data_IF_285169087479
#
_entry.id   IF_285169087479
#
_cell.length_a   1.000
_cell.length_b   1.000
_cell.length_c   1.000
_cell.angle_alpha   90.00
_cell.angle_beta   90.00
_cell.angle_gamma   90.00
#
_symmetry.space_group_name_H-M   'P 1'
#
loop_
_entity.id
_entity.type
_entity.pdbx_description
1 polymer ?
#
# COMPACT_ATOMS: atom_id res chain seq x y z
N UNK A 1 2.01 -5.57 -34.56
CA UNK A 1 2.98 -5.58 -33.21
C UNK A 1 3.23 -4.28 -32.47
N UNK A 2 2.43 -4.44 -31.36
CA UNK A 2 2.80 -2.90 -30.63
C UNK A 2 4.14 -3.54 -29.82
N UNK A 3 5.00 -2.09 -29.99
CA UNK A 3 6.33 -1.88 -28.85
C UNK A 3 6.41 -0.89 -27.89
N UNK A 4 6.01 -1.26 -26.43
CA UNK A 4 5.88 -0.32 -25.57
C UNK A 4 7.31 -0.65 -24.75
N UNK A 5 8.04 0.55 -24.31
CA UNK A 5 8.78 0.47 -23.53
C UNK A 5 8.54 1.01 -22.12
N UNK A 6 9.31 0.55 -21.15
CA UNK A 6 9.36 0.66 -19.54
C UNK A 6 10.37 0.79 -19.30
N UNK A 7 9.96 2.53 -18.70
CA UNK A 7 11.46 3.18 -18.14
C UNK A 7 10.41 3.25 -16.68
N UNK A 8 10.60 2.04 -15.60
CA UNK A 8 10.58 2.09 -14.65
C UNK A 8 11.45 0.62 -13.38
N UNK A 9 11.33 1.20 -12.62
CA UNK A 9 11.78 0.21 -11.11
C UNK A 9 11.76 -1.45 -11.41
N UNK A 10 12.15 -2.42 -11.72
CA UNK A 10 11.42 -3.92 -11.86
C UNK A 10 11.84 -4.47 -10.02
N UNK A 11 13.27 -3.78 -9.78
CA UNK A 11 12.71 -4.27 -8.26
C UNK A 11 11.31 -3.91 -7.20
N UNK A 12 10.79 -3.36 -8.01
CA UNK A 12 9.15 -3.08 -7.21
C UNK A 12 8.57 -4.40 -7.99
N UNK A 13 7.18 -4.79 -7.23
CA UNK A 13 5.94 -5.69 -7.25
C UNK A 13 5.39 -4.85 -8.05
N UNK A 14 5.28 -3.27 -8.06
CA UNK A 14 4.18 -2.90 -8.67
C UNK A 14 4.58 -2.95 -10.21
N UNK A 15 5.25 -2.44 -10.82
CA UNK A 15 6.19 -2.24 -12.23
C UNK A 15 6.21 -3.95 -12.57
N UNK A 16 6.01 -5.04 -11.92
CA UNK A 16 6.32 -6.32 -12.52
C UNK A 16 4.77 -6.79 -12.62
N UNK A 17 3.73 -6.31 -11.86
CA UNK A 17 2.45 -6.40 -12.08
C UNK A 17 2.11 -5.76 -13.28
N UNK A 18 2.18 -5.12 -13.13
CA UNK A 18 1.96 -3.54 -14.72
C UNK A 18 1.92 -4.44 -15.55
N UNK A 19 3.23 -5.22 -15.72
CA UNK A 19 4.08 -5.82 -16.91
C UNK A 19 3.24 -7.26 -17.48
N UNK A 20 2.75 -8.13 -16.59
CA UNK A 20 1.98 -8.75 -16.32
C UNK A 20 0.58 -8.63 -16.78
N UNK A 21 -0.01 -7.30 -15.74
CA UNK A 21 -1.28 -7.78 -16.86
C UNK A 21 -1.69 -6.81 -18.36
N UNK A 22 -0.35 -6.42 -18.90
CA UNK A 22 0.03 -5.99 -20.33
C UNK A 22 0.40 -7.34 -20.88
N UNK A 23 1.09 -8.40 -20.08
CA UNK A 23 0.73 -9.61 -21.28
C UNK A 23 -0.37 -10.23 -21.04
N UNK A 24 -0.98 -10.12 -20.08
CA UNK A 24 -2.49 -11.30 -20.24
C UNK A 24 -3.61 -10.10 -21.56
N UNK A 25 -3.46 -8.82 -21.09
CA UNK A 25 -3.97 -8.36 -22.41
C UNK A 25 -3.85 -8.42 -23.75
N UNK A 26 -2.60 -8.49 -24.14
CA UNK A 26 -2.05 -8.65 -25.73
C UNK A 26 -2.11 -10.98 -25.66
N UNK A 27 -2.21 -11.41 -24.85
CA UNK A 27 -2.54 -13.24 -24.96
C UNK A 27 -4.32 -12.68 -25.22
N UNK A 28 -5.09 -12.15 -24.33
CA UNK A 28 -6.38 -12.53 -24.72
C UNK A 28 -7.14 -11.67 -26.05
N UNK A 29 -6.33 -10.64 -26.11
CA UNK A 29 -6.41 -10.20 -27.77
C UNK A 29 -6.08 -10.85 -28.71
N UNK A 30 -5.50 -11.82 -28.58
CA UNK A 30 -4.16 -12.20 -29.18
C UNK A 30 -3.24 -11.51 -30.77
N UNK A 31 -2.82 -10.69 -29.88
CA UNK A 31 -1.93 -9.45 -30.18
C UNK A 31 -0.56 -9.68 -30.14
N UNK A 32 0.32 -9.80 -31.40
CA UNK A 32 1.46 -9.49 -31.10
C UNK A 32 2.40 -8.37 -30.48
N UNK A 33 2.59 -7.96 -29.02
CA UNK A 33 3.67 -7.31 -28.39
C UNK A 33 4.58 -7.53 -27.60
N UNK A 34 5.87 -6.04 -28.10
CA UNK A 34 7.15 -6.09 -27.68
C UNK A 34 6.87 -5.24 -26.61
N UNK A 35 7.17 -6.13 -25.34
CA UNK A 35 7.73 -5.34 -23.96
C UNK A 35 8.71 -5.26 -23.74
N UNK A 36 9.64 -3.89 -24.12
CA UNK A 36 10.89 -3.75 -23.51
C UNK A 36 10.87 -2.51 -22.08
N UNK A 37 12.04 -3.53 -21.68
CA UNK A 37 12.39 -2.49 -19.80
C UNK A 37 13.81 -2.18 -20.49
N UNK A 38 13.39 -0.71 -19.99
CA UNK A 38 14.68 0.39 -19.99
C UNK A 38 14.60 0.88 -18.13
N UNK A 39 16.10 0.39 -17.96
CA UNK A 39 16.65 0.78 -16.97
C UNK A 39 16.62 2.60 -16.44
N UNK A 40 15.94 3.04 -15.25
CA UNK A 40 15.88 4.59 -15.13
C UNK A 40 17.13 5.46 -15.14
N UNK A 41 18.12 4.45 -14.66
CA UNK A 41 19.61 4.73 -14.65
C UNK A 41 20.01 5.80 -16.26
N UNK A 42 19.28 4.68 -17.07
CA UNK A 42 19.16 5.88 -18.52
C UNK A 42 18.81 7.11 -18.21
N UNK A 43 17.41 7.71 -17.81
CA UNK A 43 17.13 8.93 -17.70
C UNK A 43 18.41 9.43 -16.95
N UNK A 44 18.22 9.09 -15.81
CA UNK A 44 18.72 9.78 -14.71
C UNK A 44 20.46 9.95 -15.03
N UNK A 45 20.71 9.63 -16.43
CA UNK A 45 22.56 9.66 -16.42
C UNK A 45 22.84 10.71 -18.13
N UNK A 46 21.40 10.10 -18.83
CA UNK A 46 21.26 10.72 -20.03
C UNK A 46 19.99 11.90 -20.77
N UNK A 47 19.54 11.93 -19.49
CA UNK A 47 17.90 12.67 -19.80
C UNK A 47 16.74 12.15 -20.28
N UNK A 48 15.77 12.93 -20.07
CA UNK A 48 14.75 12.36 -21.38
C UNK A 48 14.90 12.28 -22.65
N UNK A 49 15.50 13.10 -23.30
CA UNK A 49 16.04 13.15 -24.73
C UNK A 49 16.75 11.85 -25.61
N UNK A 50 17.80 11.10 -24.21
CA UNK A 50 18.34 9.89 -24.77
C UNK A 50 17.01 9.26 -25.11
N UNK A 51 16.18 9.00 -23.81
CA UNK A 51 14.91 7.77 -23.98
C UNK A 51 14.19 8.65 -24.96
N UNK A 52 13.82 9.16 -25.49
CA UNK A 52 13.09 9.34 -26.69
C UNK A 52 14.02 8.75 -27.97
N UNK A 53 15.16 9.50 -28.28
CA UNK A 53 15.99 8.82 -28.96
C UNK A 53 16.23 7.25 -29.01
N UNK A 54 15.97 6.93 -28.17
CA UNK A 54 16.23 5.37 -27.88
C UNK A 54 15.13 4.62 -28.63
N UNK A 55 13.84 5.03 -27.94
CA UNK A 55 12.15 4.79 -28.34
C UNK A 55 12.18 4.63 -29.84
N UNK A 56 12.65 5.44 -30.33
CA UNK A 56 12.40 6.30 -31.82
C UNK A 56 13.50 5.28 -32.76
N UNK A 57 14.72 5.13 -32.01
CA UNK A 57 15.54 3.99 -32.78
C UNK A 57 15.15 2.26 -33.45
N UNK A 58 14.11 2.26 -31.79
CA UNK A 58 13.51 0.88 -31.25
C UNK A 58 12.43 1.10 -31.90
N UNK A 59 11.58 2.11 -32.87
CA UNK A 59 9.86 2.21 -33.43
C UNK A 59 8.99 1.62 -32.48
N UNK A 60 9.16 2.13 -31.14
CA UNK A 60 8.32 2.50 -30.22
C UNK A 60 6.71 3.01 -30.29
N UNK A 61 5.61 2.34 -30.02
CA UNK A 61 4.35 2.94 -30.26
C UNK A 61 4.02 3.58 -29.21
N UNK A 62 4.49 3.29 -27.73
CA UNK A 62 4.48 3.64 -26.58
C UNK A 62 5.80 3.62 -25.67
N UNK A 63 5.59 4.76 -24.44
CA UNK A 63 6.29 4.68 -23.18
C UNK A 63 5.61 4.62 -22.00
N UNK A 64 5.97 3.81 -21.50
CA UNK A 64 5.22 3.90 -19.82
C UNK A 64 6.34 4.30 -19.03
N UNK A 65 6.54 5.43 -18.16
CA UNK A 65 7.42 5.16 -17.59
C UNK A 65 7.36 6.38 -16.26
N UNK A 66 7.97 5.96 -14.94
CA UNK A 66 8.16 6.93 -13.70
C UNK A 66 8.63 8.34 -14.28
N UNK A 67 8.33 9.39 -14.68
CA UNK A 67 8.74 10.65 -15.38
C UNK A 67 9.11 11.52 -14.15
N UNK A 68 10.26 12.36 -14.15
CA UNK A 68 10.33 13.90 -13.44
C UNK A 68 9.43 14.97 -13.36
N UNK A 69 9.11 15.62 -12.95
CA UNK A 69 7.96 16.37 -13.38
C UNK A 69 8.74 17.47 -13.96
N UNK A 70 10.50 17.43 -13.91
CA UNK A 70 10.81 18.67 -15.14
C UNK A 70 11.34 17.85 -16.58
N UNK A 71 10.96 16.56 -16.34
CA UNK A 71 10.74 16.07 -17.83
C UNK A 71 10.03 16.26 -18.58
N UNK A 72 10.88 16.70 -19.92
CA UNK A 72 10.15 16.88 -21.31
C UNK A 72 9.08 16.25 -22.12
N UNK A 73 7.65 15.60 -21.12
CA UNK A 73 7.27 14.42 -21.73
C UNK A 73 6.54 14.89 -23.00
N UNK A 74 6.45 15.92 -23.67
CA UNK A 74 5.34 16.72 -25.01
C UNK A 74 6.42 16.12 -25.75
N UNK A 75 8.14 15.42 -26.02
CA UNK A 75 8.95 15.23 -26.79
C UNK A 75 8.16 13.92 -27.29
N UNK A 76 7.84 13.03 -26.32
CA UNK A 76 6.99 11.66 -26.75
C UNK A 76 6.48 11.81 -28.18
N UNK A 77 4.98 12.73 -27.60
CA UNK A 77 4.05 13.56 -28.76
C UNK A 77 4.32 13.54 -29.75
N UNK A 78 5.69 14.73 -29.42
CA UNK A 78 5.95 15.50 -31.17
C UNK A 78 6.50 14.76 -32.10
N UNK A 79 7.24 12.95 -31.66
CA UNK A 79 7.72 12.47 -32.79
C UNK A 79 6.75 10.74 -32.77
N UNK A 80 5.32 11.48 -32.17
CA UNK A 80 4.34 10.45 -32.31
C UNK A 80 4.20 8.58 -31.53
N UNK A 81 5.00 9.22 -30.51
CA UNK A 81 4.95 8.37 -29.11
C UNK A 81 4.19 8.31 -28.32
N UNK A 82 3.40 7.59 -28.11
CA UNK A 82 2.21 8.02 -26.73
C UNK A 82 3.08 7.82 -25.64
N UNK A 83 2.81 8.40 -24.60
CA UNK A 83 3.75 8.64 -23.33
C UNK A 83 2.58 8.51 -22.08
N UNK A 84 2.53 7.54 -21.17
CA UNK A 84 1.83 7.10 -19.99
C UNK A 84 2.94 7.28 -18.74
N UNK A 85 2.36 8.34 -18.18
CA UNK A 85 3.15 8.44 -16.72
C UNK A 85 2.67 7.20 -15.50
N UNK A 86 3.52 6.41 -15.31
CA UNK A 86 3.38 5.71 -14.03
C UNK A 86 3.83 6.66 -12.47
N UNK A 87 2.86 6.19 -11.89
CA UNK A 87 2.78 7.01 -10.66
C UNK A 87 4.07 7.10 -9.81
N UNK A 88 4.82 8.13 -9.36
CA UNK A 88 6.18 8.30 -8.82
C UNK A 88 6.39 9.32 -7.94
N UNK A 89 6.32 10.37 -8.54
CA UNK A 89 5.96 11.87 -7.71
C UNK A 89 5.36 12.64 -8.08
N UNK A 90 4.60 13.57 -8.93
CA UNK A 90 3.70 14.19 -8.99
C UNK A 90 2.76 13.55 -10.27
N UNK A 91 1.44 13.82 -10.27
CA UNK A 91 0.86 13.49 -11.65
C UNK A 91 1.05 14.50 -13.01
N UNK A 92 0.86 14.13 -13.81
CA UNK A 92 0.85 14.83 -15.14
C UNK A 92 -0.27 15.13 -15.71
N UNK A 93 -0.88 16.42 -16.25
CA UNK A 93 -2.07 16.94 -16.49
C UNK A 93 -1.55 16.60 -18.70
N UNK A 94 -0.79 16.85 -18.89
CA UNK A 94 -0.52 16.54 -20.55
C UNK A 94 -0.61 15.28 -21.37
N UNK A 95 0.06 14.32 -20.37
CA UNK A 95 -0.15 13.15 -20.07
C UNK A 95 -1.04 12.09 -19.44
N UNK A 96 -1.54 10.64 -20.16
CA UNK A 96 -2.30 10.00 -18.83
C UNK A 96 -1.27 9.41 -17.23
N UNK A 97 -2.13 9.09 -16.57
CA UNK A 97 -1.02 8.52 -15.50
C UNK A 97 -1.65 7.19 -15.51
N UNK A 98 -0.95 6.31 -14.75
CA UNK A 98 -1.44 5.32 -13.94
C UNK A 98 -0.90 5.72 -12.70
N UNK A 99 -2.40 6.02 -12.06
CA UNK A 99 -2.66 6.66 -10.74
C UNK A 99 -3.55 5.00 -9.92
N UNK A 100 -3.88 5.61 -8.36
CA UNK A 100 -5.21 5.05 -7.82
C UNK A 100 -5.85 6.32 -6.84
N UNK A 101 -6.81 5.57 -6.18
CA UNK A 101 -7.42 6.39 -5.16
C UNK A 101 -6.74 6.43 -3.69
N UNK A 102 -5.55 7.02 -3.68
CA UNK A 102 -4.50 7.11 -2.38
C UNK A 102 -4.97 7.41 -1.34
N UNK A 103 -5.85 8.34 -1.53
CA UNK A 103 -6.87 8.76 0.26
C UNK A 103 -7.34 7.55 0.35
N UNK A 104 -8.17 7.00 -0.46
CA UNK A 104 -8.87 5.33 -0.28
C UNK A 104 -8.37 4.24 0.41
N UNK A 105 -6.80 4.28 -0.14
CA UNK A 105 -5.85 3.19 0.49
C UNK A 105 -5.53 3.54 1.89
N UNK A 106 -5.38 5.33 2.53
CA UNK A 106 -4.79 5.85 3.47
C UNK A 106 -6.14 5.37 4.63
N UNK A 107 -7.44 5.66 4.34
CA UNK A 107 -8.71 5.33 4.51
C UNK A 107 -9.05 3.75 4.91
N UNK A 108 -8.57 2.57 3.97
CA UNK A 108 -8.74 1.36 4.30
C UNK A 108 -7.99 0.96 5.53
N UNK A 109 -6.90 1.34 5.41
CA UNK A 109 -5.90 1.34 6.89
C UNK A 109 -6.17 1.43 7.79
N UNK A 110 -6.74 3.03 8.42
CA UNK A 110 -7.14 3.24 9.42
C UNK A 110 -8.53 2.45 9.69
N UNK A 111 -9.28 2.51 8.58
CA UNK A 111 -10.64 1.28 9.65
C UNK A 111 -9.95 -0.27 9.73
N UNK A 112 -9.18 -0.04 8.78
CA UNK A 112 -8.51 -1.98 10.02
C UNK A 112 -7.79 -1.69 10.93
N UNK A 113 -6.75 -0.76 11.38
CA UNK A 113 -6.53 -0.42 12.26
C UNK A 113 -7.42 0.02 13.43
N UNK A 114 -8.60 0.94 13.35
CA UNK A 114 -9.69 0.59 14.21
C UNK A 114 -10.37 -0.18 14.70
N UNK A 115 -11.13 -1.13 13.64
CA UNK A 115 -11.66 -2.37 13.98
C UNK A 115 -10.42 -3.16 14.62
N UNK A 116 -9.48 -3.27 14.95
CA UNK A 116 -8.04 -3.65 15.84
C UNK A 116 -7.76 -3.00 16.85
N UNK A 117 -8.74 -1.99 17.41
CA UNK A 117 -8.83 -1.32 18.61
C UNK A 117 -7.98 -0.27 19.34
N UNK A 118 -7.17 -0.38 18.02
CA UNK A 118 -5.82 0.75 18.37
C UNK A 118 -6.50 2.42 18.42
N UNK A 119 -5.60 3.03 19.48
CA UNK A 119 -6.10 4.45 19.78
C UNK A 119 -4.62 5.31 19.60
N UNK A 120 -3.69 4.85 19.12
CA UNK A 120 -2.28 5.35 18.75
C UNK A 120 -2.02 4.67 17.39
N UNK A 121 -1.74 6.18 17.04
CA UNK A 121 -1.63 5.75 15.01
C UNK A 121 -0.23 6.71 14.39
N UNK A 122 0.31 6.40 13.84
CA UNK A 122 1.18 6.78 13.14
C UNK A 122 1.65 6.27 11.49
N UNK A 123 2.37 7.43 10.64
CA UNK A 123 2.40 7.30 9.51
C UNK A 123 4.21 7.15 9.09
N UNK A 124 4.61 6.70 8.39
CA UNK A 124 5.76 6.64 7.55
C UNK A 124 6.05 6.49 6.36
N UNK A 125 6.48 7.23 5.85
CA UNK A 125 6.71 7.76 4.19
C UNK A 125 7.16 9.20 3.73
N UNK A 126 7.40 9.75 2.59
CA UNK A 126 7.79 10.67 1.57
C UNK A 126 6.84 11.96 1.82
N UNK A 127 7.52 13.04 2.35
CA UNK A 127 6.95 14.44 1.69
C UNK A 127 6.71 14.42 0.19
N UNK A 128 6.39 14.79 -0.53
CA UNK A 128 6.26 15.78 -2.07
C UNK A 128 5.79 14.73 -3.09
N UNK A 129 5.22 13.63 -2.66
CA UNK A 129 5.11 12.27 -3.79
C UNK A 129 3.49 12.31 -3.44
N UNK A 130 2.53 12.30 -4.55
CA UNK A 130 1.79 12.51 -4.57
C UNK A 130 0.61 11.05 -3.62
N UNK A 131 0.98 9.85 -3.99
CA UNK A 131 0.70 8.83 -3.20
C UNK A 131 0.75 8.40 -1.95
N UNK A 132 2.11 9.28 -1.44
CA UNK A 132 2.57 8.79 0.17
C UNK A 132 1.89 10.04 0.61
N UNK A 133 1.10 11.73 -0.12
CA UNK A 133 1.23 12.58 0.92
C UNK A 133 -0.70 12.25 1.18
N UNK A 134 -1.42 11.51 0.03
CA UNK A 134 -3.07 11.33 0.01
C UNK A 134 -2.95 10.03 0.94
N UNK A 135 -1.99 9.10 1.10
CA UNK A 135 -2.20 7.90 1.80
C UNK A 135 -1.98 8.72 3.41
N UNK A 136 -1.19 9.11 3.61
CA UNK A 136 -1.05 10.07 5.22
C UNK A 136 -2.57 11.15 5.34
N UNK A 137 -3.03 11.47 4.28
CA UNK A 137 -3.57 12.37 4.76
C UNK A 137 -5.38 11.71 4.76
N UNK A 138 -5.72 10.22 3.90
CA UNK A 138 -6.82 9.64 4.17
C UNK A 138 -6.70 8.87 5.25
N UNK A 139 -5.44 8.25 5.78
CA UNK A 139 -5.24 7.62 6.96
C UNK A 139 -5.51 8.38 8.07
N UNK A 140 -4.99 9.71 8.49
CA UNK A 140 -4.87 10.85 9.24
C UNK A 140 -6.43 11.19 9.51
N UNK A 141 -6.93 11.73 8.53
CA UNK A 141 -8.80 12.28 8.63
C UNK A 141 -9.27 11.19 8.78
N UNK A 142 -9.27 9.92 8.27
CA UNK A 142 -10.29 8.54 9.07
C UNK A 142 -10.24 8.78 10.16
N UNK A 143 -8.64 8.53 10.92
CA UNK A 143 -8.47 8.53 12.40
C UNK A 143 -9.30 9.53 13.29
N UNK A 144 -8.75 11.12 13.10
CA UNK A 144 -9.56 12.44 13.32
C UNK A 144 -11.20 12.31 13.66
N UNK A 145 -11.45 11.89 12.15
CA UNK A 145 -12.78 11.41 12.52
C UNK A 145 -13.39 10.44 13.41
N UNK A 146 -12.71 9.35 13.87
CA UNK A 146 -13.31 8.53 14.16
C UNK A 146 -13.07 8.75 15.77
N UNK A 147 -12.08 9.17 16.39
CA UNK A 147 -12.09 9.85 17.98
C UNK A 147 -10.96 11.19 17.54
N UNK A 148 -10.97 12.26 18.30
CA UNK A 148 -10.30 12.94 18.13
C UNK A 148 -8.56 13.14 19.07
N UNK A 149 -9.00 12.70 20.03
CA UNK A 149 -8.49 11.73 21.11
C UNK A 149 -7.48 10.94 21.12
N UNK A 150 -7.60 10.76 19.93
CA UNK A 150 -6.60 9.54 19.34
C UNK A 150 -5.15 9.97 19.36
N UNK A 151 -4.08 9.43 19.26
CA UNK A 151 -3.09 10.23 18.84
C UNK A 151 -2.82 9.94 17.49
N UNK A 152 -2.02 10.99 16.41
CA UNK A 152 -1.76 10.72 15.36
C UNK A 152 0.08 11.12 15.22
N UNK A 153 0.67 10.70 14.55
CA UNK A 153 2.43 11.09 15.08
C UNK A 153 2.70 10.62 13.06
N UNK A 154 3.17 11.68 12.68
CA UNK A 154 4.26 11.32 10.99
C UNK A 154 5.22 11.14 11.12
N UNK A 155 6.49 10.17 10.59
CA UNK A 155 7.59 11.01 10.02
C UNK A 155 7.75 10.87 8.54
N UNK A 156 8.17 11.62 7.60
CA UNK A 156 8.32 11.68 6.63
C UNK A 156 9.61 12.45 6.02
N UNK A 157 10.21 11.92 5.53
CA UNK A 157 11.35 11.98 4.83
C UNK A 157 11.29 12.94 3.69
N UNK A 158 12.21 13.97 3.55
CA UNK A 158 12.51 14.82 1.96
C UNK A 158 12.69 13.83 1.12
N UNK A 159 12.23 13.79 -0.40
CA UNK A 159 11.89 13.38 -1.49
C UNK A 159 13.73 13.45 -2.22
N UNK A 160 14.29 14.50 -1.54
CA UNK A 160 15.23 15.20 -2.00
C UNK A 160 16.87 14.25 -1.16
N UNK A 161 16.52 13.56 -0.31
CA UNK A 161 17.90 12.99 0.48
C UNK A 161 17.82 11.56 0.23
N UNK A 162 18.77 11.21 -0.91
CA UNK A 162 18.33 9.57 -1.59
C UNK A 162 19.48 8.83 -0.31
N UNK A 163 19.51 9.08 0.28
CA UNK A 163 20.58 8.46 1.64
C UNK A 163 19.81 8.21 3.07
N UNK A 164 18.48 8.84 3.08
CA UNK A 164 17.73 8.84 4.18
C UNK A 164 17.58 7.23 4.49
N UNK A 165 17.76 6.16 3.45
CA UNK A 165 17.60 4.83 3.34
C UNK A 165 18.61 4.03 4.52
N UNK A 166 19.54 4.83 4.75
CA UNK A 166 20.88 4.52 5.40
C UNK A 166 21.27 4.88 6.77
N UNK A 167 20.37 5.82 6.99
CA UNK A 167 20.88 6.33 8.61
C UNK A 167 19.39 5.85 8.88
N UNK A 168 18.70 4.71 9.96
CA UNK A 168 18.08 4.96 10.44
C UNK A 168 17.53 5.76 12.21
N UNK A 169 18.62 6.16 12.15
CA UNK A 169 18.94 6.83 13.94
C UNK A 169 17.46 7.97 13.76
N UNK A 170 16.94 8.79 12.88
CA UNK A 170 15.82 9.71 12.98
C UNK A 170 14.79 8.32 13.24
N UNK A 171 14.50 7.59 12.56
CA UNK A 171 13.80 6.46 12.49
C UNK A 171 13.34 5.41 14.04
N UNK A 172 14.70 5.31 14.57
CA UNK A 172 14.62 4.75 15.85
C UNK A 172 14.23 5.48 16.95
N UNK A 173 14.62 6.88 16.99
CA UNK A 173 14.54 7.83 17.34
C UNK A 173 12.51 8.12 17.74
N UNK A 174 12.48 8.30 16.26
CA UNK A 174 10.52 8.31 16.40
C UNK A 174 10.12 7.69 17.08
N UNK A 175 9.96 6.06 16.56
CA UNK A 175 9.64 4.78 17.20
C UNK A 175 9.60 4.44 18.40
N UNK A 176 10.86 5.27 19.22
CA UNK A 176 11.23 5.09 20.75
C UNK A 176 9.94 6.08 21.30
N UNK A 177 9.66 6.97 20.97
CA UNK A 177 8.68 8.19 21.33
C UNK A 177 7.44 7.85 21.17
N UNK A 178 6.86 7.18 20.07
CA UNK A 178 5.79 6.52 19.98
C UNK A 178 4.71 6.07 21.15
N UNK A 179 3.68 6.25 21.84
CA UNK A 179 2.87 6.15 22.65
C UNK A 179 2.68 4.52 22.11
N UNK A 180 2.63 3.38 22.94
CA UNK A 180 2.50 1.95 22.94
C UNK A 180 1.25 1.84 23.09
N UNK A 181 0.59 0.25 22.68
CA UNK A 181 0.42 -0.11 21.17
C UNK A 181 0.27 1.10 20.47
N UNK A 182 0.80 0.69 19.28
CA UNK A 182 0.71 1.72 18.19
C UNK A 182 0.34 1.37 16.98
N UNK A 183 -0.26 1.62 16.21
CA UNK A 183 -0.53 1.33 14.40
C UNK A 183 -0.08 2.28 13.57
N UNK A 184 1.18 1.26 12.60
CA UNK A 184 2.07 2.81 11.94
C UNK A 184 2.01 2.04 10.37
N UNK A 185 1.08 2.92 9.58
CA UNK A 185 0.74 2.99 8.00
C UNK A 185 1.86 3.62 7.42
N UNK A 186 3.07 2.20 6.70
CA UNK A 186 4.02 2.64 5.92
C UNK A 186 3.71 2.71 4.23
N UNK A 187 4.28 4.40 3.58
CA UNK A 187 3.41 4.44 2.31
C UNK A 187 3.57 3.14 1.09
N UNK A 188 4.40 2.35 1.45
CA UNK A 188 4.66 1.27 0.28
C UNK A 188 5.48 -0.25 1.66
N UNK A 189 5.73 -1.15 1.04
CA UNK A 189 5.87 -2.02 1.79
C UNK A 189 7.48 -1.72 1.79
N UNK A 190 8.51 -1.32 0.81
CA UNK A 190 9.73 -0.95 1.10
C UNK A 190 10.01 -0.27 2.33
N UNK A 191 8.88 0.85 2.43
CA UNK A 191 9.20 1.80 4.12
C UNK A 191 8.36 1.14 4.88
N UNK A 192 7.63 -0.11 5.28
CA UNK A 192 7.28 -0.84 5.94
C UNK A 192 8.22 -1.52 6.28
N UNK A 193 8.92 -1.97 5.88
CA UNK A 193 10.27 -3.04 5.58
C UNK A 193 11.64 -2.13 6.60
N UNK A 194 11.65 -1.07 6.41
CA UNK A 194 12.69 -0.32 7.28
C UNK A 194 12.49 0.06 8.47
N UNK A 195 10.88 -0.08 8.89
CA UNK A 195 10.73 0.13 9.69
C UNK A 195 10.78 -1.28 10.76
N UNK A 196 10.73 -2.21 10.39
CA UNK A 196 10.65 -3.89 11.18
C UNK A 196 12.34 -3.53 11.27
N UNK A 197 13.24 -3.49 10.40
CA UNK A 197 14.91 -3.05 10.43
C UNK A 197 15.13 -2.28 11.48
N UNK A 198 14.36 -1.01 11.35
CA UNK A 198 14.83 -0.27 12.43
C UNK A 198 14.40 -0.45 13.95
N UNK A 199 13.05 -1.49 13.98
CA UNK A 199 13.21 -2.10 15.35
C UNK A 199 13.69 -3.40 16.14
N UNK A 200 14.97 -3.99 14.89
CA UNK A 200 15.73 -4.67 15.33
C UNK A 200 17.06 -4.24 15.71
N UNK A 201 16.83 -3.13 15.35
CA UNK A 201 18.29 -2.29 16.16
C UNK A 201 18.13 -1.41 17.85
N UNK A 202 16.31 -1.44 17.94
CA UNK A 202 15.94 -0.45 19.40
C UNK A 202 16.80 -1.83 20.55
N UNK A 203 17.53 -1.21 21.19
CA UNK A 203 17.75 -1.94 22.34
C UNK A 203 16.42 -2.91 23.24
N UNK A 204 17.19 -4.06 23.78
CA UNK A 204 15.79 -4.65 24.55
C UNK A 204 14.39 -4.85 23.89
N UNK A 205 14.75 -4.38 22.30
CA UNK A 205 13.19 -4.94 21.66
C UNK A 205 13.11 -5.99 21.03
N UNK A 206 13.73 -6.27 19.83
CA UNK A 206 14.28 -7.20 18.93
C UNK A 206 12.93 -7.54 18.41
N UNK A 207 12.39 -8.55 17.55
CA UNK A 207 11.15 -8.63 17.32
C UNK A 207 10.22 -8.94 18.05
N UNK A 208 10.69 -9.19 18.98
CA UNK A 208 9.31 -9.03 20.02
C UNK A 208 8.37 -7.78 20.28
N UNK A 209 8.85 -6.91 19.36
CA UNK A 209 8.33 -5.72 19.57
C UNK A 209 6.88 -5.41 18.38
N UNK A 210 7.05 -6.38 17.77
CA UNK A 210 5.95 -6.30 16.27
C UNK A 210 5.56 -7.75 16.32
N UNK A 211 3.90 -8.07 16.59
CA UNK A 211 3.35 -6.59 16.68
C UNK A 211 2.96 -6.25 18.11
N UNK A 212 3.29 -6.79 19.20
CA UNK A 212 2.83 -6.17 20.22
C UNK A 212 2.61 -4.67 21.13
N UNK A 213 3.89 -4.13 20.09
CA UNK A 213 4.17 -2.63 20.96
C UNK A 213 4.12 -1.82 19.43
N UNK A 214 4.39 -2.46 18.46
CA UNK A 214 4.04 -1.98 17.05
C UNK A 214 3.41 -2.79 15.88
N UNK A 215 2.54 -2.32 15.77
CA UNK A 215 1.31 -3.06 14.57
C UNK A 215 1.79 -2.13 12.87
N UNK A 216 2.32 -2.98 11.68
CA UNK A 216 2.99 -2.41 10.98
C UNK A 216 2.05 -3.31 9.71
N UNK A 217 1.59 -2.24 8.90
CA UNK A 217 0.94 -2.13 7.65
C UNK A 217 1.69 -1.69 6.49
N UNK A 218 2.22 -2.40 5.67
CA UNK A 218 2.65 -1.67 4.05
C UNK A 218 1.33 -1.51 3.06
N UNK A 219 1.80 -1.09 1.95
CA UNK A 219 1.22 -0.80 0.25
C UNK A 219 1.93 -1.90 -0.22
N UNK A 220 1.24 -2.15 -1.17
CA UNK A 220 1.72 -3.16 -2.77
C UNK A 220 1.54 -4.67 -2.46
N UNK A 221 1.10 -4.75 -1.58
CA UNK A 221 1.45 -6.84 -1.44
C UNK A 221 2.71 -7.31 -2.28
N UNK A 222 4.18 -6.65 -2.32
CA UNK A 222 4.97 -7.56 -2.78
C UNK A 222 5.05 -8.64 -1.69
N UNK A 223 5.08 -9.30 -2.20
CA UNK A 223 5.12 -10.87 -1.79
C UNK A 223 6.72 -11.22 -1.12
N UNK A 224 7.94 -10.54 -1.89
CA UNK A 224 9.23 -10.62 -1.51
C UNK A 224 9.50 -9.83 -0.55
N UNK A 225 8.96 -8.45 -0.14
CA UNK A 225 9.83 -7.85 0.91
C UNK A 225 8.26 -7.93 1.90
N UNK A 226 7.33 -8.41 1.81
CA UNK A 226 6.11 -9.29 3.16
C UNK A 226 6.58 -10.17 3.54
N UNK A 227 7.65 -11.10 2.94
CA UNK A 227 8.12 -12.74 3.30
C UNK A 227 9.42 -12.42 3.89
N UNK A 228 10.33 -11.11 3.26
CA UNK A 228 11.43 -11.09 3.78
C UNK A 228 11.99 -9.99 5.05
N UNK A 229 10.60 -9.42 5.85
CA UNK A 229 10.36 -8.92 7.03
C UNK A 229 9.89 -9.93 7.92
N UNK A 230 11.00 -9.58 8.91
CA UNK A 230 10.52 -10.59 10.53
C UNK A 230 9.66 -9.70 11.40
N UNK A 231 8.53 -9.84 12.07
CA UNK A 231 7.73 -10.52 11.30
C UNK A 231 7.14 -10.61 9.87
N UNK A 232 6.39 -11.22 8.80
CA UNK A 232 5.99 -11.25 7.75
C UNK A 232 5.15 -9.92 8.10
N UNK A 233 5.17 -8.69 6.91
CA UNK A 233 4.28 -8.11 6.57
C UNK A 233 2.86 -8.24 6.29
N UNK A 234 1.75 -7.49 6.80
CA UNK A 234 1.07 -6.78 6.35
C UNK A 234 0.86 -5.75 5.39
N UNK A 235 0.02 -6.23 4.32
CA UNK A 235 -0.19 -5.20 3.26
C UNK A 235 -0.80 -5.01 2.76
N UNK A 236 -1.26 -3.74 2.02
CA UNK A 236 -2.65 -3.27 1.27
C UNK A 236 -2.33 -3.76 -0.07
N UNK A 237 -3.27 -4.45 -0.47
CA UNK A 237 -2.86 -4.92 -2.17
C UNK A 237 -3.77 -3.86 -3.11
N UNK A 238 -2.95 -3.65 -4.14
CA UNK A 238 -3.51 -2.85 -5.17
C UNK A 238 -3.92 -3.68 -6.22
N UNK A 239 -5.07 -3.51 -6.97
CA UNK A 239 -5.08 -4.11 -8.25
C UNK A 239 -4.38 -3.94 -9.69
N UNK A 240 -2.98 -3.77 -9.56
CA UNK A 240 -1.87 -3.25 -10.15
C UNK A 240 -1.71 -4.54 -11.46
N UNK A 241 -2.07 -5.24 -11.20
CA UNK A 241 -2.52 -6.27 -12.61
C UNK A 241 -3.48 -6.38 -13.30
N UNK A 242 -4.26 -5.42 -12.99
CA UNK A 242 -5.89 -5.18 -13.90
C UNK A 242 -5.04 -3.39 -14.50
N UNK A 243 -4.57 -2.88 -13.65
CA UNK A 243 -3.82 -1.63 -14.20
C UNK A 243 -3.31 -1.56 -15.30
N UNK A 244 -2.83 -2.59 -15.62
CA UNK A 244 -1.76 -3.02 -16.64
C UNK A 244 -2.58 -3.21 -17.43
N UNK A 245 -3.63 -4.17 -17.26
CA UNK A 245 -4.83 -4.60 -18.51
C UNK A 245 -5.12 -3.41 -19.25
N UNK A 246 -5.64 -2.70 -18.01
CA UNK A 246 -6.18 -1.41 -18.82
C UNK A 246 -5.48 -0.65 -19.50
N UNK A 247 -3.96 0.05 -19.27
CA UNK A 247 -3.24 0.32 -19.59
C UNK A 247 -2.63 -0.19 -21.40
N UNK A 248 -2.88 -1.26 -21.03
CA UNK A 248 -2.78 -1.74 -22.48
C UNK A 248 -3.68 -1.60 -23.68
N UNK A 249 -4.76 -1.48 -22.67
CA UNK A 249 -6.15 -1.21 -23.73
C UNK A 249 -6.22 0.06 -24.40
N UNK A 250 -5.64 1.27 -23.18
CA UNK A 250 -5.83 2.33 -23.48
C UNK A 250 -4.61 2.58 -24.99
N UNK A 251 -3.50 1.50 -24.51
CA UNK A 251 -2.47 2.02 -25.73
C UNK A 251 -3.01 1.19 -27.23
N UNK A 252 -3.93 0.34 -26.95
CA UNK A 252 -4.26 -0.13 -28.25
C UNK A 252 -5.30 0.93 -28.94
N UNK A 253 -6.33 1.25 -28.30
CA UNK A 253 -6.97 2.57 -28.81
C UNK A 253 -6.59 3.71 -29.03
N UNK A 254 -5.26 4.34 -28.43
CA UNK A 254 -4.45 5.47 -29.08
C UNK A 254 -3.54 5.06 -29.78
N UNK A 255 -2.79 3.79 -30.48
CA UNK A 255 -2.37 3.76 -31.25
C UNK A 255 -3.34 3.87 -32.88
N UNK A 256 -4.87 3.03 -32.37
CA UNK A 256 -6.06 2.64 -33.40
C UNK A 256 -6.27 4.34 -33.82
N UNK A 257 -6.30 5.20 -33.06
CA UNK A 257 -6.44 6.46 -32.98
C UNK A 257 -5.96 7.97 -31.91
N UNK A 258 -5.23 8.08 -32.60
CA UNK A 258 -4.31 9.75 -31.88
C UNK A 258 -4.79 10.38 -31.66
N UNK A 259 -5.79 10.84 -31.90
CA UNK A 259 -6.66 12.05 -31.27
C UNK A 259 -8.22 11.06 -30.35
N UNK A 260 -8.13 10.28 -30.13
CA UNK A 260 -8.74 9.33 -28.83
C UNK A 260 -8.71 10.48 -27.80
N UNK A 261 -9.61 10.79 -27.03
CA UNK A 261 -9.81 11.03 -25.86
C UNK A 261 -9.55 9.89 -24.47
N UNK A 262 -8.41 10.59 -23.39
CA UNK A 262 -7.80 9.66 -22.44
C UNK A 262 -8.06 9.99 -20.94
N UNK A 263 -8.48 9.08 -20.15
CA UNK A 263 -8.75 9.38 -19.25
C UNK A 263 -7.24 8.73 -18.95
N UNK A 264 -7.16 9.13 -16.98
CA UNK A 264 -6.20 8.25 -16.26
C UNK A 264 -6.40 6.76 -15.99
N UNK A 265 -5.46 5.86 -15.71
CA UNK A 265 -5.75 4.42 -15.58
C UNK A 265 -5.79 4.60 -14.41
N UNK A 266 -6.90 3.85 -13.47
CA UNK A 266 -7.14 4.18 -11.74
C UNK A 266 -6.71 2.68 -11.57
N UNK A 267 -5.77 2.70 -10.60
CA UNK A 267 -5.48 1.38 -9.72
C UNK A 267 -6.25 1.48 -8.55
N UNK A 268 -7.09 0.58 -8.10
CA UNK A 268 -7.95 0.34 -7.34
C UNK A 268 -7.25 0.05 -5.64
N UNK A 269 -7.20 0.45 -4.62
CA UNK A 269 -6.83 -0.75 -3.91
C UNK A 269 -8.59 -1.48 -3.19
N UNK A 270 -7.63 -2.91 -3.36
CA UNK A 270 -8.79 -4.29 -3.15
C UNK A 270 -8.93 -4.46 -1.39
N UNK A 271 -7.69 -4.98 -0.88
CA UNK A 271 -7.93 -5.65 0.35
C UNK A 271 -6.68 -5.77 1.16
N UNK A 272 -6.45 -5.99 2.17
CA UNK A 272 -5.23 -6.10 3.39
C UNK A 272 -5.15 -8.05 3.29
N UNK A 273 -3.82 -8.09 3.36
CA UNK A 273 -3.72 -9.19 3.27
C UNK A 273 -2.74 -9.13 4.87
N UNK A 274 -3.99 -9.56 5.63
CA UNK A 274 -3.13 -9.57 6.62
C UNK A 274 -2.20 -10.65 7.22
N UNK A 275 -0.70 -10.36 7.72
CA UNK A 275 0.43 -10.98 8.30
C UNK A 275 0.60 -10.79 9.56
N UNK A 276 1.56 -11.45 9.85
CA UNK A 276 1.93 -11.46 11.78
C UNK A 276 2.27 -10.09 12.04
N UNK A 277 2.54 -8.98 11.23
CA UNK A 277 2.99 -7.57 11.59
C UNK A 277 1.75 -6.77 12.01
N UNK A 278 0.74 -7.60 11.80
CA UNK A 278 -0.83 -7.02 12.35
C UNK A 278 -1.74 -8.05 13.15
N UNK A 279 -0.89 -8.80 13.27
CA UNK A 279 -1.59 -10.44 14.28
C UNK A 279 -1.73 -9.55 15.62
N UNK A 280 -2.57 -8.53 16.01
CA UNK A 280 -2.84 -8.29 17.37
C UNK A 280 -4.22 -7.64 17.20
N UNK A 281 -4.84 -7.60 18.02
CA UNK A 281 -5.97 -6.59 18.51
C UNK A 281 -5.58 -5.81 20.27
N UNK A 282 -5.17 -4.64 19.89
CA UNK A 282 -4.77 -3.38 21.20
C UNK A 282 -6.04 -2.79 21.28
N UNK A 283 -6.42 -3.61 22.44
CA UNK A 283 -7.01 -3.02 24.02
C UNK A 283 -6.50 -3.03 24.87
N UNK A 284 -7.01 -1.84 25.50
CA UNK A 284 -6.38 -1.19 26.89
C UNK A 284 -7.18 -2.56 28.03
N UNK A 285 -7.78 -3.41 27.65
CA UNK A 285 -8.69 -4.32 28.66
C UNK A 285 -7.72 -5.49 27.63
N UNK A 286 -6.56 -6.53 28.74
CA UNK A 286 -6.29 -7.52 28.49
C UNK A 286 -7.22 -8.94 27.99
N UNK A 287 -8.28 -8.57 28.88
CA UNK A 287 -9.25 -9.49 28.59
C UNK A 287 -9.96 -9.30 27.49
N UNK A 288 -10.33 -8.23 27.27
CA UNK A 288 -10.98 -7.94 25.72
C UNK A 288 -10.02 -8.08 24.23
N UNK A 289 -8.54 -8.06 24.54
CA UNK A 289 -7.79 -8.12 23.88
C UNK A 289 -7.30 -9.44 23.33
N UNK A 290 -7.82 -10.79 25.01
CA UNK A 290 -7.53 -12.62 24.32
C UNK A 290 -8.83 -12.83 24.23
N UNK A 291 -10.32 -11.88 24.04
CA UNK A 291 -11.58 -12.33 23.55
C UNK A 291 -11.15 -12.26 21.87
N UNK A 292 -11.09 -11.24 21.47
CA UNK A 292 -10.97 -10.13 20.09
C UNK A 292 -9.86 -11.34 19.53
N UNK A 293 -8.74 -11.73 19.75
CA UNK A 293 -8.04 -13.04 19.55
C UNK A 293 -8.44 -14.09 19.18
N UNK A 294 -9.22 -15.05 20.31
CA UNK A 294 -9.52 -16.23 20.15
C UNK A 294 -10.79 -16.49 19.42
N UNK A 295 -11.58 -14.57 18.47
CA UNK A 295 -12.73 -14.67 17.69
C UNK A 295 -12.19 -14.92 16.58
N UNK A 296 -10.92 -14.38 16.34
CA UNK A 296 -10.06 -13.85 15.09
C UNK A 296 -9.82 -15.43 14.53
N UNK A 297 -8.74 -15.99 15.50
CA UNK A 297 -8.48 -17.26 15.35
C UNK A 297 -9.14 -18.76 15.09
N UNK A 298 -10.40 -18.36 15.89
CA UNK A 298 -11.76 -19.52 15.52
C UNK A 298 -12.58 -18.60 14.43
N UNK A 299 -12.55 -17.63 13.77
CA UNK A 299 -13.79 -17.00 12.80
C UNK A 299 -14.49 -18.67 12.14
N UNK A 300 -13.42 -19.12 11.53
CA UNK A 300 -14.12 -20.21 10.72
C UNK A 300 -14.72 -21.61 11.58
N UNK A 301 -14.87 -21.23 12.70
CA UNK A 301 -15.81 -22.38 13.54
C UNK A 301 -17.16 -21.68 14.26
N UNK A 302 -18.06 -22.14 15.00
CA UNK A 302 -19.09 -22.00 15.53
C UNK A 302 -18.66 -21.27 16.64
N UNK A 303 -18.52 -19.80 17.27
CA UNK A 303 -17.93 -19.12 18.30
C UNK A 303 -19.30 -18.62 19.41
N UNK A 304 -19.10 -19.03 20.54
CA UNK A 304 -20.15 -18.89 21.55
C UNK A 304 -20.07 -17.92 22.32
N UNK A 305 -21.00 -16.65 22.97
CA UNK A 305 -20.54 -15.84 24.05
C UNK A 305 -19.96 -16.61 25.28
N UNK A 306 -20.50 -18.15 25.38
CA UNK A 306 -20.22 -18.87 26.83
C UNK A 306 -19.18 -19.41 26.57
N UNK A 307 -18.40 -19.55 25.53
CA UNK A 307 -16.94 -20.11 24.93
C UNK A 307 -16.13 -18.71 25.69
N UNK A 308 -16.08 -17.77 25.04
CA UNK A 308 -15.66 -16.36 25.15
C UNK A 308 -15.39 -16.30 26.84
N UNK A 309 -16.81 -16.38 27.70
CA UNK A 309 -16.55 -16.17 28.86
C UNK A 309 -15.72 -17.22 29.99
N UNK A 310 -15.19 -18.24 28.95
CA UNK A 310 -14.13 -19.11 29.86
C UNK A 310 -12.98 -18.65 29.83
N UNK A 311 -12.43 -18.07 28.63
CA UNK A 311 -11.19 -17.65 28.56
C UNK A 311 -11.00 -16.47 29.45
N UNK A 312 -11.77 -15.96 30.15
CA UNK A 312 -11.12 -14.54 31.07
C UNK A 312 -12.23 -14.56 32.28
N UNK A 313 -11.43 -14.46 33.24
CA UNK A 313 -11.59 -14.59 34.77
C UNK A 313 -12.95 -12.97 34.83
N UNK A 314 -13.74 -12.88 33.81
CA UNK A 314 -15.25 -11.98 33.91
C UNK A 314 -16.44 -12.78 33.81
N UNK A 315 -17.31 -12.32 34.51
CA UNK A 315 -18.85 -12.44 34.39
C UNK A 315 -19.48 -12.53 33.15
N UNK A 316 -20.15 -12.97 32.69
CA UNK A 316 -20.64 -12.89 31.17
C UNK A 316 -21.07 -11.11 30.74
N UNK A 317 -22.09 -10.79 31.80
CA UNK A 317 -22.75 -9.28 31.72
C UNK A 317 -21.75 -8.42 32.05
N UNK A 318 -20.28 -8.30 32.55
CA UNK A 318 -19.25 -7.19 32.68
C UNK A 318 -18.60 -7.81 31.32
N UNK A 319 -17.68 -9.18 30.97
CA UNK A 319 -17.29 -9.04 29.82
C UNK A 319 -18.03 -8.01 28.53
N UNK A 320 -19.89 -8.64 28.42
CA UNK A 320 -20.56 -8.04 27.46
C UNK A 320 -20.45 -6.55 26.98
N UNK A 321 -20.79 -5.73 28.63
CA UNK A 321 -20.35 -4.42 29.18
C UNK A 321 -18.94 -3.97 28.72
N UNK A 322 -17.86 -4.72 29.02
CA UNK A 322 -16.26 -4.20 28.64
C UNK A 322 -16.09 -4.13 27.08
N UNK A 323 -16.96 -5.20 26.23
CA UNK A 323 -16.42 -5.50 25.12
C UNK A 323 -17.41 -4.32 24.10
N UNK A 324 -18.68 -4.07 24.90
CA UNK A 324 -19.27 -2.81 24.07
C UNK A 324 -18.41 -1.62 24.50
N UNK A 325 -18.09 -1.03 25.84
CA UNK A 325 -17.19 0.22 25.66
C UNK A 325 -15.80 0.19 24.94
N UNK A 326 -15.89 -0.67 24.66
CA UNK A 326 -14.24 -0.51 23.58
C UNK A 326 -14.17 -0.71 22.37
N UNK A 327 -15.09 -1.76 22.12
CA UNK A 327 -15.29 -2.06 20.47
C UNK A 327 -16.70 -1.23 20.17
N UNK A 328 -17.31 -0.76 20.67
CA UNK A 328 -18.70 0.20 19.90
C UNK A 328 -20.12 -0.65 19.62
N UNK A 329 -19.70 -1.97 19.94
CA UNK A 329 -20.57 -3.15 19.20
C UNK A 329 -20.94 -4.36 20.20
N UNK A 330 -21.78 -4.92 19.92
CA UNK A 330 -21.80 -6.19 20.77
C UNK A 330 -21.29 -7.28 20.24
N UNK A 331 -20.41 -8.25 21.42
CA UNK A 331 -19.58 -9.83 21.01
C UNK A 331 -20.29 -10.22 19.71
N UNK A 332 -21.90 -10.38 19.78
CA UNK A 332 -22.08 -11.11 18.60
C UNK A 332 -22.30 -10.22 17.02
N UNK A 333 -22.31 -9.00 17.01
CA UNK A 333 -22.42 -7.81 16.14
C UNK A 333 -20.69 -8.02 15.37
N UNK A 334 -20.16 -8.35 15.89
CA UNK A 334 -18.56 -8.03 15.71
C UNK A 334 -18.59 -9.60 15.17
N UNK A 335 -18.55 -10.80 15.90
CA UNK A 335 -18.30 -12.18 15.02
C UNK A 335 -18.94 -11.84 13.92
N UNK A 336 -20.16 -11.68 13.66
CA UNK A 336 -20.71 -11.56 12.23
C UNK A 336 -19.91 -10.24 11.34
N UNK A 337 -19.48 -9.25 11.61
CA UNK A 337 -18.90 -8.57 10.58
C UNK A 337 -17.64 -8.85 10.59
N UNK A 338 -17.01 -9.73 11.54
CA UNK A 338 -15.42 -10.28 10.75
C UNK A 338 -15.93 -11.64 9.94
N UNK A 339 -16.56 -12.57 10.23
CA UNK A 339 -16.99 -13.63 9.29
C UNK A 339 -17.39 -12.94 7.82
N UNK A 340 -18.02 -11.64 7.38
CA UNK A 340 -18.57 -11.07 6.60
C UNK A 340 -17.47 -10.64 5.56
N UNK A 341 -16.38 -10.26 6.64
CA UNK A 341 -14.96 -9.79 5.86
C UNK A 341 -14.40 -10.90 5.79
N UNK A 342 -14.02 -11.80 6.47
CA UNK A 342 -13.28 -12.87 6.24
C UNK A 342 -13.97 -13.37 4.45
N UNK A 343 -15.33 -13.57 4.69
CA UNK A 343 -16.00 -14.44 3.12
C UNK A 343 -15.59 -13.53 2.40
N UNK A 344 -15.46 -11.90 2.69
CA UNK A 344 -15.76 -10.85 0.98
C UNK A 344 -13.94 -10.95 0.45
N UNK A 345 -12.90 -11.60 1.20
CA UNK A 345 -11.47 -12.10 1.49
C UNK A 345 -11.32 -13.34 0.72
N UNK A 346 -12.27 -14.36 0.56
CA UNK A 346 -12.30 -15.38 -0.01
C UNK A 346 -13.26 -15.13 -1.60
N UNK A 347 -13.52 -14.33 -2.41
CA UNK A 347 -14.37 -14.58 -3.39
C UNK A 347 -13.41 -13.16 -3.91
#
# INVERSE_FOLDING_TARGET
>A
MARVIFLTDFSEAYARELLLGMARYAHDTAQAWSLCRLPLSIRDKFGIEAVVEWALRMKADAVIGQFYNTDNVELFRKNGIIAIAQDFKKRFTTIPNITGPHYSAGRMAAEYFLQKGFRNFAFYGTRGIDFSDERCQGFRETIEAANPEFTFSSLRSSAQNDLWYYDSTQLITWLQSLPKPVAIMACDDNQAYHITEACLQIEGGGNSRIPNDIAILGVDNDETICKLSTPNLSSLNQGVEQGGYDVARLIDRLIRNPEAEWEDVMVMPTHIVTRQSTDIYANNDPHIAEVLRYIHENISQKITVNELVKLVPLSRRLLETRFKKSMGTSIYDYIIQVRIEKMMQLL
#
